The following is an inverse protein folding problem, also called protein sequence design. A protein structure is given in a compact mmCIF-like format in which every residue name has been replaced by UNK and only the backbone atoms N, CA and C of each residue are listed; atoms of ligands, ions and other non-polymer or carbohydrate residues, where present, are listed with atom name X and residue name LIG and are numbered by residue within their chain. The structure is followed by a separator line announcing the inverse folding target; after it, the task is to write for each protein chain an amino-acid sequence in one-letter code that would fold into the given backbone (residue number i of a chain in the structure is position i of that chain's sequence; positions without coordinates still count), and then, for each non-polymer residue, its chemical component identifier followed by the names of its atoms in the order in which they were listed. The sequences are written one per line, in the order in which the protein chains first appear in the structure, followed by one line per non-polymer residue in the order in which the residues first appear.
data_IF_351751081065
#
_entry.id   IF_351751081065
#
_cell.length_a   1.000
_cell.length_b   1.000
_cell.length_c   1.000
_cell.angle_alpha   90.00
_cell.angle_beta   90.00
_cell.angle_gamma   90.00
#
_symmetry.space_group_name_H-M   'P 1'
#
loop_
_entity.id
_entity.type
_entity.pdbx_description
1 polymer ?
#
# COMPACT_ATOMS: atom_id res chain seq x y z
N UNK A 1 38.42 30.46 -29.71
CA UNK A 1 37.34 31.09 -29.56
C UNK A 1 36.60 31.49 -28.35
N UNK A 2 36.17 32.32 -28.28
CA UNK A 2 35.52 32.61 -26.94
C UNK A 2 34.13 31.81 -26.36
N UNK A 3 34.19 31.34 -25.73
CA UNK A 3 32.73 30.62 -25.21
C UNK A 3 32.11 31.61 -24.49
N UNK A 4 31.45 32.64 -25.37
CA UNK A 4 30.42 33.05 -24.58
C UNK A 4 29.33 32.53 -23.61
N UNK A 5 29.52 32.45 -22.45
CA UNK A 5 28.35 31.92 -21.46
C UNK A 5 27.06 32.44 -21.82
N UNK A 6 26.20 31.52 -22.45
CA UNK A 6 25.29 31.67 -22.97
C UNK A 6 24.21 31.57 -21.64
N UNK A 7 23.20 32.62 -22.03
CA UNK A 7 22.39 33.49 -20.77
C UNK A 7 21.33 32.06 -20.71
N UNK A 8 20.87 32.08 -19.25
CA UNK A 8 20.06 31.30 -18.94
C UNK A 8 18.65 31.02 -19.90
N UNK A 9 18.11 31.93 -20.39
CA UNK A 9 16.61 31.56 -20.97
C UNK A 9 17.49 31.12 -22.35
N UNK A 10 18.14 31.31 -22.91
CA UNK A 10 18.65 30.65 -24.31
C UNK A 10 18.37 28.88 -24.31
N UNK A 11 18.91 28.01 -23.27
CA UNK A 11 19.07 26.93 -22.83
C UNK A 11 17.26 26.26 -22.36
N UNK A 12 16.50 27.30 -21.48
CA UNK A 12 15.65 27.30 -21.19
C UNK A 12 14.56 27.74 -22.13
N UNK A 13 14.73 28.09 -23.37
CA UNK A 13 13.71 28.29 -24.76
C UNK A 13 13.74 26.87 -25.60
N UNK A 14 15.28 26.45 -25.57
CA UNK A 14 15.25 25.67 -26.11
C UNK A 14 14.66 23.62 -25.74
N UNK A 15 14.77 23.54 -24.23
CA UNK A 15 14.22 22.46 -23.15
C UNK A 15 12.74 22.83 -24.13
N UNK A 16 12.06 24.18 -23.74
CA UNK A 16 10.33 24.35 -23.73
C UNK A 16 10.15 24.11 -25.47
N UNK A 17 11.08 23.98 -26.40
CA UNK A 17 10.89 23.53 -27.84
C UNK A 17 10.65 22.46 -27.75
N UNK A 18 11.91 21.52 -27.08
CA UNK A 18 11.66 20.09 -27.25
C UNK A 18 10.67 19.62 -26.58
N UNK A 19 10.05 20.18 -26.01
CA UNK A 19 8.78 19.91 -25.40
C UNK A 19 7.19 20.05 -26.25
N UNK A 20 7.56 21.17 -26.36
CA UNK A 20 6.39 21.30 -27.69
C UNK A 20 6.63 20.46 -28.80
N UNK A 21 7.45 19.92 -29.35
CA UNK A 21 7.98 18.87 -30.40
C UNK A 21 7.66 17.50 -29.95
N UNK A 22 7.79 17.32 -28.30
CA UNK A 22 7.72 15.91 -27.75
C UNK A 22 6.36 14.70 -28.66
N UNK A 23 7.09 13.70 -28.66
CA UNK A 23 6.22 12.78 -29.42
C UNK A 23 6.60 11.36 -28.88
N UNK A 24 5.67 10.54 -27.82
CA UNK A 24 5.94 9.40 -28.08
C UNK A 24 6.59 8.32 -28.51
N UNK A 25 6.13 8.25 -29.84
CA UNK A 25 6.19 7.26 -30.69
C UNK A 25 7.29 7.76 -31.91
N UNK A 26 8.65 9.00 -31.02
CA UNK A 26 9.82 9.03 -31.49
C UNK A 26 10.47 9.07 -30.81
N UNK A 27 10.80 8.30 -29.62
CA UNK A 27 11.49 7.87 -28.58
C UNK A 27 13.30 8.69 -28.15
N UNK A 28 13.75 8.23 -29.63
CA UNK A 28 14.96 8.33 -29.96
C UNK A 28 15.10 10.12 -30.28
N UNK A 29 14.36 10.64 -31.06
CA UNK A 29 14.69 12.33 -31.60
C UNK A 29 14.19 12.79 -30.47
N UNK A 30 13.30 12.47 -29.28
CA UNK A 30 13.61 13.50 -28.19
C UNK A 30 14.02 12.85 -27.04
N UNK A 31 14.56 11.98 -26.79
CA UNK A 31 16.32 11.92 -25.87
C UNK A 31 17.40 12.71 -26.66
N UNK A 32 17.29 12.64 -28.11
CA UNK A 32 18.63 12.83 -28.56
C UNK A 32 18.46 14.55 -28.46
N UNK A 33 17.42 15.14 -28.91
CA UNK A 33 16.99 16.71 -28.54
C UNK A 33 17.41 17.43 -27.63
N UNK A 34 16.73 16.43 -26.51
CA UNK A 34 17.15 16.91 -24.75
C UNK A 34 18.57 16.60 -24.45
N UNK A 35 18.87 15.25 -24.56
CA UNK A 35 20.30 15.50 -24.68
C UNK A 35 21.48 16.56 -25.09
N UNK A 36 20.73 17.39 -26.33
CA UNK A 36 22.07 17.69 -26.43
C UNK A 36 21.91 19.71 -26.30
N UNK A 37 20.46 19.75 -25.66
CA UNK A 37 20.52 21.07 -24.75
C UNK A 37 21.14 20.40 -23.15
N UNK A 38 20.64 19.27 -22.79
CA UNK A 38 21.50 19.42 -21.32
C UNK A 38 23.08 18.98 -21.12
N UNK A 39 23.45 18.48 -22.08
CA UNK A 39 25.18 18.23 -22.10
C UNK A 39 25.39 19.91 -22.15
N UNK A 40 24.94 21.07 -22.10
CA UNK A 40 25.50 22.33 -21.98
C UNK A 40 25.49 22.70 -20.34
N UNK A 41 24.54 21.69 -19.31
CA UNK A 41 25.09 21.99 -18.30
C UNK A 41 25.70 21.60 -17.43
N UNK A 42 25.57 22.05 -16.46
CA UNK A 42 26.64 21.12 -15.07
C UNK A 42 26.67 19.64 -15.09
N UNK A 43 27.75 18.62 -14.86
CA UNK A 43 27.29 17.70 -14.55
C UNK A 43 26.85 17.52 -13.23
N UNK A 44 25.33 16.84 -13.21
CA UNK A 44 25.14 16.73 -11.75
C UNK A 44 23.90 17.87 -11.64
N UNK A 45 23.73 18.95 -12.34
CA UNK A 45 22.99 20.03 -12.32
C UNK A 45 21.64 19.56 -12.10
N UNK A 46 20.43 20.09 -10.86
CA UNK A 46 19.44 19.30 -10.84
C UNK A 46 18.26 19.77 -11.70
N UNK A 47 18.55 21.00 -12.39
CA UNK A 47 17.19 20.83 -13.48
C UNK A 47 17.39 20.31 -14.93
N UNK A 48 19.28 19.83 -14.89
CA UNK A 48 19.42 18.95 -16.17
C UNK A 48 18.88 17.43 -15.49
N UNK A 49 18.99 16.65 -14.68
CA UNK A 49 18.54 15.64 -13.98
C UNK A 49 16.92 15.52 -14.22
N UNK A 50 16.43 16.60 -13.58
CA UNK A 50 14.77 16.80 -13.67
C UNK A 50 14.47 16.41 -15.03
N UNK A 51 14.90 16.88 -15.92
CA UNK A 51 14.31 16.96 -17.32
C UNK A 51 14.99 15.78 -18.05
N UNK A 52 15.82 15.27 -17.57
CA UNK A 52 16.04 13.70 -18.24
C UNK A 52 15.09 12.46 -17.66
N UNK A 53 14.94 13.38 -16.50
CA UNK A 53 13.95 12.14 -15.43
C UNK A 53 12.22 12.18 -16.48
N UNK A 54 11.96 13.69 -16.72
CA UNK A 54 10.66 13.58 -17.35
C UNK A 54 10.72 13.39 -18.74
N UNK A 55 11.98 13.48 -19.44
CA UNK A 55 11.92 12.70 -20.95
C UNK A 55 11.69 10.96 -20.61
N UNK A 56 12.38 9.98 -19.75
CA UNK A 56 11.94 8.76 -19.67
C UNK A 56 10.56 8.48 -19.09
N UNK A 57 10.16 9.52 -17.88
CA UNK A 57 8.55 9.46 -17.65
C UNK A 57 7.40 9.49 -18.71
N UNK A 58 7.80 10.68 -19.39
CA UNK A 58 6.93 10.26 -20.80
C UNK A 58 6.96 9.60 -21.43
N UNK A 59 8.19 8.91 -21.60
CA UNK A 59 8.29 8.07 -22.97
C UNK A 59 7.52 6.34 -21.94
N UNK A 60 7.29 6.67 -20.79
CA UNK A 60 6.55 5.43 -20.32
C UNK A 60 7.88 4.05 -19.52
N UNK A 61 9.10 4.99 -19.45
CA UNK A 61 10.30 4.36 -18.83
C UNK A 61 10.58 4.80 -17.33
N UNK A 62 9.55 4.34 -16.33
CA UNK A 62 8.87 4.99 -15.46
C UNK A 62 10.63 4.55 -14.31
N UNK A 63 10.79 3.47 -14.21
CA UNK A 63 11.67 2.40 -13.78
C UNK A 63 13.43 3.41 -13.63
N UNK A 64 13.37 3.94 -15.15
CA UNK A 64 14.67 5.29 -15.30
C UNK A 64 14.75 6.44 -14.77
N UNK A 65 13.11 7.01 -14.66
CA UNK A 65 13.02 7.93 -14.23
C UNK A 65 12.73 8.69 -12.54
N UNK A 66 12.93 7.19 -11.88
CA UNK A 66 12.65 7.73 -10.44
C UNK A 66 14.02 7.88 -10.23
N UNK A 67 14.98 7.42 -10.29
CA UNK A 67 16.40 7.83 -9.71
C UNK A 67 16.38 9.09 -10.16
N UNK A 68 16.35 9.14 -11.12
CA UNK A 68 16.45 10.99 -11.95
C UNK A 68 15.67 11.81 -10.85
N UNK A 69 14.35 11.48 -11.01
CA UNK A 69 13.73 12.60 -10.00
C UNK A 69 14.35 12.72 -9.07
N UNK A 70 14.64 11.59 -8.15
CA UNK A 70 15.38 11.31 -6.59
C UNK A 70 16.55 12.52 -6.54
N UNK A 71 17.36 12.27 -7.33
CA UNK A 71 18.90 12.56 -7.53
C UNK A 71 18.22 14.20 -7.90
N UNK A 72 17.58 14.73 -8.69
CA UNK A 72 17.34 15.86 -9.04
C UNK A 72 16.96 16.77 -7.82
N UNK A 73 15.90 16.09 -7.14
CA UNK A 73 14.87 16.85 -5.75
C UNK A 73 16.40 16.82 -4.83
N UNK A 74 17.29 15.78 -4.26
CA UNK A 74 18.49 15.93 -3.59
C UNK A 74 19.72 16.77 -4.44
N UNK A 75 19.67 17.52 -5.56
CA UNK A 75 20.42 18.75 -5.78
C UNK A 75 20.06 19.64 -5.25
N UNK A 76 18.62 19.68 -5.08
CA UNK A 76 17.60 21.23 -4.97
C UNK A 76 17.40 21.68 -5.74
N UNK A 77 16.03 21.23 -6.68
CA UNK A 77 15.47 21.95 -7.43
C UNK A 77 14.95 23.58 -7.10
N UNK A 78 14.88 24.45 -7.82
CA UNK A 78 14.39 25.76 -7.52
C UNK A 78 12.77 25.38 -7.77
N UNK A 79 12.16 26.41 -6.92
CA UNK A 79 10.45 26.47 -7.62
C UNK A 79 10.17 27.38 -8.86
N UNK A 80 9.86 26.61 -9.61
CA UNK A 80 8.19 25.57 -9.98
C UNK A 80 8.59 24.22 -9.72
N UNK A 81 9.75 23.99 -10.50
CA UNK A 81 10.19 22.63 -10.77
C UNK A 81 10.38 21.39 -9.68
N UNK A 82 10.67 21.85 -8.83
CA UNK A 82 10.75 21.26 -7.28
C UNK A 82 9.15 19.93 -6.72
N UNK A 83 8.33 21.04 -7.04
CA UNK A 83 6.56 20.71 -6.81
C UNK A 83 6.22 19.76 -8.21
N UNK A 84 6.87 20.47 -9.28
CA UNK A 84 6.46 19.34 -10.69
C UNK A 84 7.20 17.91 -10.50
N UNK A 85 8.29 17.94 -10.19
CA UNK A 85 9.56 17.02 -9.60
C UNK A 85 8.59 16.07 -8.70
N UNK A 86 8.14 16.24 -8.01
CA UNK A 86 7.28 15.29 -6.94
C UNK A 86 6.34 14.77 -7.24
N UNK A 87 5.57 15.98 -7.68
CA UNK A 87 4.45 15.18 -8.49
C UNK A 87 4.21 13.95 -9.80
N UNK A 88 5.57 14.41 -10.58
CA UNK A 88 5.78 13.37 -11.77
C UNK A 88 6.89 12.10 -10.85
N UNK A 89 7.66 12.14 -10.13
CA UNK A 89 7.61 11.11 -9.19
C UNK A 89 6.91 10.49 -8.36
N UNK A 90 5.87 11.15 -7.68
CA UNK A 90 4.54 10.14 -7.62
C UNK A 90 3.61 8.89 -8.23
N UNK A 91 3.67 10.33 -9.89
CA UNK A 91 3.23 9.55 -10.65
C UNK A 91 3.56 8.39 -11.13
N UNK A 92 4.97 8.36 -11.49
CA UNK A 92 6.06 6.95 -11.54
C UNK A 92 6.38 5.68 -10.70
N UNK A 93 6.07 6.43 -9.50
CA UNK A 93 6.50 5.29 -8.40
C UNK A 93 4.94 4.32 -8.45
N UNK A 94 3.76 5.04 -8.72
CA UNK A 94 2.55 4.73 -8.91
C UNK A 94 2.28 3.49 -9.98
N UNK A 95 2.85 3.76 -11.43
CA UNK A 95 2.61 3.16 -12.34
C UNK A 95 3.48 2.24 -11.95
N UNK A 96 4.58 1.95 -11.08
CA UNK A 96 5.85 0.78 -10.97
C UNK A 96 4.96 0.07 -9.91
N UNK A 97 4.01 0.06 -9.22
CA UNK A 97 3.78 -0.50 -8.40
C UNK A 97 3.58 0.16 -7.07
N UNK A 98 4.34 1.04 -6.58
CA UNK A 98 4.61 1.67 -5.35
C UNK A 98 3.91 2.98 -4.78
N UNK A 99 2.52 2.62 -4.84
CA UNK A 99 1.34 3.50 -4.72
C UNK A 99 1.67 4.29 -2.94
N UNK A 100 2.10 3.25 -2.23
CA UNK A 100 2.51 4.14 -0.52
C UNK A 100 3.86 5.30 -0.47
N UNK A 101 4.90 4.38 -1.21
CA UNK A 101 5.64 5.90 -1.86
C UNK A 101 5.34 6.93 -2.59
N UNK A 102 4.27 7.00 -3.59
CA UNK A 102 3.77 8.31 -4.22
C UNK A 102 3.02 8.55 -3.54
N UNK A 103 2.06 7.93 -2.16
CA UNK A 103 1.43 8.69 -1.38
C UNK A 103 2.51 9.46 0.04
N UNK A 104 3.85 8.92 -0.32
CA UNK A 104 4.88 9.46 0.70
C UNK A 104 5.01 10.84 0.52
N UNK A 105 6.12 11.21 -0.78
CA UNK A 105 6.36 12.11 -1.10
C UNK A 105 5.41 13.07 -1.41
N UNK A 106 4.04 12.88 -1.85
CA UNK A 106 3.08 14.04 -2.16
C UNK A 106 2.70 14.67 -1.05
N UNK A 107 3.24 14.01 -0.03
CA UNK A 107 2.60 14.62 1.62
C UNK A 107 3.54 16.03 1.57
N UNK A 108 4.59 15.87 1.64
CA UNK A 108 5.81 17.27 0.89
C UNK A 108 5.57 18.36 0.58
N UNK A 109 4.26 18.40 -0.20
CA UNK A 109 3.42 19.72 -1.07
C UNK A 109 2.86 20.48 -0.16
N UNK A 110 3.35 21.87 0.07
CA UNK A 110 2.70 22.86 0.83
C UNK A 110 1.46 23.22 0.46
N UNK A 111 0.50 23.33 1.38
CA UNK A 111 -1.35 23.88 1.00
C UNK A 111 -0.94 24.47 0.18
N UNK A 112 -0.49 25.75 0.09
CA UNK A 112 -0.04 27.20 -0.65
C UNK A 112 0.99 26.76 -1.82
N UNK A 113 1.57 25.91 -2.30
CA UNK A 113 1.93 25.65 -2.88
C UNK A 113 0.81 25.82 -4.15
N UNK A 114 1.66 26.75 -5.74
CA UNK A 114 0.31 26.92 -6.81
C UNK A 114 0.12 25.09 -7.28
N UNK A 115 0.91 24.17 -7.15
CA UNK A 115 0.53 23.30 -7.54
C UNK A 115 -0.21 22.07 -6.61
N UNK A 116 -0.53 22.30 -5.57
CA UNK A 116 -1.31 21.69 -4.75
C UNK A 116 -2.54 21.17 -4.70
N UNK A 117 -3.25 21.27 -5.37
CA UNK A 117 -4.19 20.95 -6.08
C UNK A 117 -4.69 19.48 -6.95
N UNK A 118 -3.23 20.15 -7.85
CA UNK A 118 -2.67 18.71 -8.56
C UNK A 118 -2.23 17.83 -8.08
N UNK A 119 -1.65 18.12 -6.89
CA UNK A 119 -0.88 16.84 -5.90
C UNK A 119 -1.84 16.20 -5.31
N UNK A 120 -3.36 16.69 -4.63
CA UNK A 120 -4.39 16.00 -4.22
C UNK A 120 -4.46 15.47 -5.23
N UNK A 121 -4.43 15.66 -6.36
CA UNK A 121 -5.57 14.96 -7.45
C UNK A 121 -4.59 13.33 -7.67
N UNK A 122 -3.47 13.39 -8.03
CA UNK A 122 -2.68 12.21 -8.06
C UNK A 122 -2.66 11.67 -6.77
N UNK A 123 -2.57 12.04 -5.59
CA UNK A 123 -2.54 11.72 -4.02
C UNK A 123 -4.07 10.52 -4.53
N UNK A 124 -5.33 11.37 -4.77
CA UNK A 124 -5.98 10.46 -5.16
C UNK A 124 -6.06 9.39 -5.70
N UNK A 125 -5.14 9.20 -6.66
CA UNK A 125 -5.22 8.01 -7.26
C UNK A 125 -4.07 6.77 -6.91
N UNK A 126 -3.02 7.42 -6.25
CA UNK A 126 -2.10 6.52 -5.25
C UNK A 126 -3.09 5.89 -4.38
N UNK A 127 -3.86 6.82 -3.60
CA UNK A 127 -4.58 6.17 -2.52
C UNK A 127 -5.46 5.24 -2.82
N UNK A 128 -6.17 5.62 -3.94
CA UNK A 128 -7.11 4.23 -4.65
C UNK A 128 -6.07 2.97 -5.18
N UNK A 129 -4.94 3.11 -5.29
CA UNK A 129 -3.98 1.83 -5.84
C UNK A 129 -3.76 1.27 -4.56
N UNK A 130 -3.41 2.06 -3.64
CA UNK A 130 -3.02 1.44 -2.13
C UNK A 130 -4.26 0.83 -1.26
N UNK A 131 -5.83 0.59 -2.07
CA UNK A 131 -6.62 0.34 -1.22
C UNK A 131 -7.10 0.98 -0.41
N UNK A 132 -7.26 2.12 -0.70
CA UNK A 132 -7.73 3.40 0.37
C UNK A 132 -8.90 4.15 -0.43
N UNK A 133 -9.63 3.15 -1.21
CA UNK A 133 -10.84 4.14 -2.22
C UNK A 133 -11.59 4.93 -1.46
N UNK A 134 -12.44 5.34 -0.10
CA UNK A 134 -12.90 6.37 0.89
C UNK A 134 -12.16 7.27 0.51
N UNK A 135 -10.51 7.04 1.13
CA UNK A 135 -9.76 8.06 1.25
C UNK A 135 -9.57 9.22 0.07
N UNK A 136 -9.06 8.18 -0.97
CA UNK A 136 -9.05 8.71 -2.72
C UNK A 136 -10.27 9.73 -3.24
N UNK A 137 -11.78 8.90 -2.68
CA UNK A 137 -12.68 9.74 -3.42
C UNK A 137 -13.00 10.91 -2.47
N UNK A 138 -12.27 11.24 -1.13
CA UNK A 138 -12.19 12.07 0.09
C UNK A 138 -11.94 13.31 -0.50
N UNK A 139 -10.12 13.12 -1.00
CA UNK A 139 -9.49 13.82 -1.13
C UNK A 139 -9.95 14.10 -2.41
N UNK A 140 -10.20 13.93 -3.78
CA UNK A 140 -10.88 14.13 -4.67
C UNK A 140 -11.77 14.98 -4.72
N UNK A 141 -13.12 14.56 -3.97
CA UNK A 141 -14.17 15.35 -3.86
C UNK A 141 -13.51 16.78 -3.20
N UNK A 142 -13.19 16.92 -2.08
CA UNK A 142 -12.14 18.25 -1.26
C UNK A 142 -11.59 18.85 -2.67
N UNK A 143 -10.89 18.54 -3.61
CA UNK A 143 -10.01 19.13 -4.46
C UNK A 143 -11.07 19.98 -5.08
N UNK A 144 -11.95 19.03 -6.05
CA UNK A 144 -13.18 19.55 -6.53
C UNK A 144 -14.03 20.60 -5.83
N UNK A 145 -14.38 20.43 -4.67
CA UNK A 145 -14.88 21.18 -3.69
C UNK A 145 -14.45 22.96 -4.12
N UNK A 146 -13.30 23.33 -4.55
CA UNK A 146 -12.83 24.31 -4.49
C UNK A 146 -13.08 25.15 -6.11
N UNK A 147 -13.06 23.96 -6.70
CA UNK A 147 -13.13 24.61 -8.55
C UNK A 147 -14.82 24.72 -8.61
N UNK A 148 -15.38 24.38 -7.70
CA UNK A 148 -17.27 24.68 -7.82
C UNK A 148 -18.06 25.38 -6.57
N UNK A 149 -18.20 26.51 -7.06
CA UNK A 149 -18.06 27.72 -5.32
C UNK A 149 -19.48 27.50 -5.10
N UNK A 150 -20.30 27.38 -6.15
CA UNK A 150 -21.73 27.00 -5.68
C UNK A 150 -22.10 25.58 -5.33
N UNK A 151 -21.27 24.60 -5.66
CA UNK A 151 -21.82 23.49 -4.63
C UNK A 151 -20.64 22.69 -3.55
N UNK A 152 -19.44 23.82 -3.76
CA UNK A 152 -18.13 23.26 -2.75
C UNK A 152 -18.90 22.96 -1.60
N UNK A 153 -19.66 23.73 -0.81
CA UNK A 153 -20.25 23.43 0.46
C UNK A 153 -20.95 21.74 0.49
N UNK A 154 -22.06 21.69 -0.72
CA UNK A 154 -22.14 19.80 -0.61
C UNK A 154 -21.42 18.95 -0.51
N UNK A 155 -20.35 19.10 -1.77
CA UNK A 155 -19.24 18.02 -1.77
C UNK A 155 -18.59 18.03 -0.49
N UNK A 156 -18.28 18.93 0.15
CA UNK A 156 -17.17 18.68 1.49
C UNK A 156 -18.22 18.35 2.15
N UNK A 157 -19.48 18.17 2.75
CA UNK A 157 -20.34 17.59 3.32
C UNK A 157 -20.34 16.03 2.95
N UNK A 158 -20.93 15.62 1.56
CA UNK A 158 -20.81 14.31 1.19
C UNK A 158 -19.02 13.19 1.15
N UNK A 159 -18.25 14.33 0.86
CA UNK A 159 -16.55 13.46 1.90
C UNK A 159 -16.60 12.97 2.84
N UNK A 160 -17.16 13.74 3.46
CA UNK A 160 -16.78 14.41 5.36
C UNK A 160 -17.89 12.75 5.64
N UNK A 161 -19.12 12.65 4.70
CA UNK A 161 -20.25 11.56 5.02
C UNK A 161 -19.57 9.89 4.46
N UNK A 162 -18.41 10.20 4.00
CA UNK A 162 -17.94 9.01 3.00
C UNK A 162 -17.57 7.67 4.59
N UNK A 163 -17.82 6.44 4.14
CA UNK A 163 -17.51 5.08 4.94
C UNK A 163 -17.23 4.28 4.16
N UNK A 164 -16.57 3.74 4.68
CA UNK A 164 -15.88 2.66 4.19
C UNK A 164 -17.18 1.29 3.96
N UNK A 165 -17.66 0.80 2.78
CA UNK A 165 -18.53 0.31 2.44
C UNK A 165 -18.58 -1.54 3.21
N UNK A 166 -19.17 -1.38 3.76
CA UNK A 166 -19.38 -3.10 4.29
C UNK A 166 -18.62 -3.99 3.50
N UNK A 167 -18.11 -4.80 3.19
CA UNK A 167 -17.81 -5.91 2.24
C UNK A 167 -17.37 -7.37 2.90
N UNK A 168 -17.88 -8.18 2.48
CA UNK A 168 -17.82 -9.93 2.82
C UNK A 168 -16.32 -9.95 2.49
N UNK A 169 -15.52 -10.36 3.81
CA UNK A 169 -13.84 -11.07 3.46
C UNK A 169 -14.25 -12.48 3.08
N UNK A 170 -13.38 -13.05 2.53
CA UNK A 170 -13.28 -14.20 2.17
C UNK A 170 -11.52 -14.57 3.06
N UNK A 171 -11.73 -15.30 3.87
CA UNK A 171 -10.11 -15.57 4.63
C UNK A 171 -10.21 -17.21 4.62
N UNK A 172 -9.16 -17.68 4.99
CA UNK A 172 -7.96 -18.76 5.40
C UNK A 172 -7.27 -18.71 6.32
N UNK A 173 -8.33 -19.71 7.20
CA UNK A 173 -6.90 -19.79 8.45
C UNK A 173 -6.28 -21.07 8.99
N UNK A 174 -5.25 -21.20 9.73
CA UNK A 174 -4.79 -22.43 10.14
C UNK A 174 -5.04 -22.47 11.54
N UNK A 175 -5.36 -23.84 11.95
CA UNK A 175 -5.33 -24.51 13.50
C UNK A 175 -4.18 -25.72 13.45
N UNK A 176 -2.96 -24.98 14.12
CA UNK A 176 -2.00 -25.93 14.68
C UNK A 176 -2.56 -26.67 16.14
N UNK A 177 -2.48 -27.43 16.06
CA UNK A 177 -2.87 -28.32 17.45
C UNK A 177 -2.10 -29.22 17.47
N UNK A 178 -1.50 -29.15 18.69
CA UNK A 178 -0.31 -30.24 19.23
C UNK A 178 -0.53 -30.59 20.82
N UNK A 179 -0.35 -31.43 21.24
CA UNK A 179 -0.58 -31.94 22.81
C UNK A 179 -1.13 -31.57 23.50
N UNK A 180 -2.38 -30.87 23.19
CA UNK A 180 -3.70 -30.43 23.89
C UNK A 180 -3.25 -28.41 23.66
N UNK A 181 -2.61 -28.29 22.79
CA UNK A 181 -2.41 -26.74 22.75
C UNK A 181 -3.08 -26.37 21.35
N UNK A 182 -3.04 -24.77 21.31
CA UNK A 182 -3.27 -24.68 19.96
C UNK A 182 -2.64 -23.17 19.78
N UNK A 183 -1.78 -23.26 18.60
CA UNK A 183 -1.43 -21.85 18.01
C UNK A 183 -1.94 -20.78 17.62
N UNK A 184 -2.12 -19.39 18.05
CA UNK A 184 -3.06 -18.28 18.60
C UNK A 184 -2.57 -17.01 18.33
N UNK A 185 -2.55 -16.46 17.43
CA UNK A 185 -2.21 -14.86 17.30
C UNK A 185 -3.25 -14.39 18.49
N UNK A 186 -2.23 -13.23 19.54
CA UNK A 186 -3.00 -12.78 20.44
C UNK A 186 -3.49 -11.76 20.39
N UNK A 187 -4.40 -10.84 20.86
CA UNK A 187 -5.71 -9.26 20.46
C UNK A 187 -5.26 -9.08 22.21
N UNK A 188 -4.29 -7.91 22.58
CA UNK A 188 -4.24 -7.44 23.99
C UNK A 188 -5.97 -6.61 23.71
N UNK A 189 -6.50 -7.03 25.19
CA UNK A 189 -7.46 -6.11 25.82
C UNK A 189 -7.08 -4.34 25.18
N UNK A 190 -8.44 -3.72 24.79
CA UNK A 190 -8.65 -2.46 24.81
C UNK A 190 -10.15 -1.49 25.89
N UNK A 191 -10.70 -0.98 25.69
CA UNK A 191 -11.07 -0.18 26.94
C UNK A 191 -12.62 -0.53 26.07
N UNK A 192 -12.54 -1.21 24.76
CA UNK A 192 -14.00 -1.48 23.77
C UNK A 192 -14.16 -3.00 23.79
N UNK A 193 -13.09 -3.71 24.25
CA UNK A 193 -13.02 -5.18 24.29
C UNK A 193 -11.77 -6.03 24.51
N UNK A 194 -12.02 -7.06 25.24
CA UNK A 194 -11.69 -8.17 26.13
C UNK A 194 -10.74 -8.48 25.06
N UNK A 195 -9.14 -9.33 25.78
CA UNK A 195 -8.47 -10.31 24.95
C UNK A 195 -9.08 -11.16 24.43
N UNK A 196 -8.21 -11.42 23.35
CA UNK A 196 -8.84 -12.63 22.41
C UNK A 196 -7.60 -13.08 21.86
N UNK A 197 -8.04 -14.37 21.21
CA UNK A 197 -7.42 -15.12 20.08
C UNK A 197 -8.09 -15.26 18.47
N UNK A 198 -7.05 -15.43 17.91
CA UNK A 198 -7.39 -16.30 16.35
C UNK A 198 -6.50 -16.88 15.75
N UNK A 199 -6.99 -17.82 14.74
CA UNK A 199 -6.42 -18.46 14.32
C UNK A 199 -5.78 -17.69 13.00
N UNK A 200 -3.82 -18.11 13.07
CA UNK A 200 -3.17 -17.59 12.32
C UNK A 200 -3.90 -17.41 10.89
N UNK A 201 -3.64 -16.45 9.55
CA UNK A 201 -3.54 -16.72 8.50
C UNK A 201 -4.79 -15.27 8.33
N UNK A 202 -4.75 -15.04 7.15
CA UNK A 202 -5.15 -13.88 6.16
C UNK A 202 -6.21 -13.92 5.46
N UNK A 203 -6.45 -12.63 4.51
CA UNK A 203 -7.10 -12.67 3.27
C UNK A 203 -7.00 -13.47 1.97
N UNK A 204 -8.32 -14.15 1.59
CA UNK A 204 -8.17 -14.54 0.33
C UNK A 204 -8.60 -13.11 -0.81
N UNK A 205 -7.18 -13.26 -1.74
CA UNK A 205 -7.17 -12.41 -2.96
C UNK A 205 -8.15 -12.96 -3.96
N UNK A 206 -8.27 -11.94 -4.94
CA UNK A 206 -9.14 -12.48 -6.17
C UNK A 206 -8.23 -13.11 -7.07
N UNK A 207 -8.90 -14.43 -7.32
CA UNK A 207 -8.21 -15.38 -8.30
C UNK A 207 -7.32 -16.52 -7.56
N UNK A 208 -7.38 -16.17 -6.24
CA UNK A 208 -6.66 -16.93 -5.04
C UNK A 208 -7.37 -18.07 -4.66
N UNK A 209 -7.01 -19.49 -4.60
CA UNK A 209 -7.41 -20.59 -3.92
C UNK A 209 -7.54 -20.47 -2.20
N UNK A 210 -7.90 -20.46 -1.48
CA UNK A 210 -8.33 -20.70 -0.06
C UNK A 210 -7.08 -21.34 0.91
N UNK A 211 -6.61 -22.62 0.06
CA UNK A 211 -5.30 -22.91 0.96
C UNK A 211 -4.12 -22.15 0.13
N UNK A 212 -3.82 -21.75 -1.38
CA UNK A 212 -3.06 -21.12 -1.53
C UNK A 212 -2.71 -19.82 -0.66
N UNK A 213 -3.87 -19.44 -0.16
CA UNK A 213 -3.76 -17.87 0.65
C UNK A 213 -3.13 -18.26 1.75
N UNK A 214 -3.54 -19.28 2.77
CA UNK A 214 -3.12 -19.66 4.11
C UNK A 214 -1.78 -19.96 3.96
N UNK A 215 -1.46 -21.16 2.82
CA UNK A 215 0.35 -21.09 2.38
C UNK A 215 0.97 -19.05 2.62
N UNK A 216 0.64 -18.99 2.12
CA UNK A 216 1.23 -17.81 1.66
C UNK A 216 0.89 -16.63 2.95
N UNK A 217 0.02 -16.44 3.22
CA UNK A 217 -0.01 -15.59 4.49
C UNK A 217 0.55 -16.21 5.90
N UNK A 218 0.34 -17.35 5.91
CA UNK A 218 1.52 -18.46 7.19
C UNK A 218 3.04 -17.93 6.59
N UNK A 219 3.61 -17.87 5.37
CA UNK A 219 5.06 -17.22 5.10
C UNK A 219 5.08 -16.11 5.23
N UNK A 220 4.58 -15.30 5.05
CA UNK A 220 4.49 -13.94 5.00
C UNK A 220 4.44 -13.43 6.43
N UNK A 221 3.21 -13.70 7.14
CA UNK A 221 3.24 -13.46 8.51
C UNK A 221 3.85 -14.05 9.41
N UNK A 222 4.29 -15.47 9.74
CA UNK A 222 5.12 -15.86 10.72
C UNK A 222 6.50 -16.30 9.83
N UNK A 223 7.07 -16.39 8.82
CA UNK A 223 8.46 -16.89 8.34
C UNK A 223 8.06 -18.21 8.26
N UNK A 224 7.03 -19.47 8.75
CA UNK A 224 7.09 -20.74 8.53
C UNK A 224 5.89 -21.26 7.02
N UNK A 225 6.59 -22.38 7.07
CA UNK A 225 6.26 -23.66 5.87
C UNK A 225 5.30 -24.35 6.08
N UNK A 226 4.46 -24.41 5.41
CA UNK A 226 3.32 -25.65 5.22
C UNK A 226 3.35 -26.77 4.64
N UNK A 227 3.44 -28.07 5.11
CA UNK A 227 4.07 -29.35 4.81
C UNK A 227 2.26 -29.83 4.52
N UNK A 228 1.43 -29.81 5.21
CA UNK A 228 0.03 -30.25 5.10
C UNK A 228 -0.78 -29.59 5.25
N UNK A 229 -2.26 -29.07 4.85
CA UNK A 229 -3.06 -28.27 4.87
C UNK A 229 -4.64 -29.39 4.58
N UNK A 230 -5.37 -29.21 5.42
CA UNK A 230 -6.78 -29.99 4.97
C UNK A 230 -7.82 -29.26 5.73
N UNK A 231 -8.35 -29.13 4.53
CA UNK A 231 -10.09 -28.54 4.86
C UNK A 231 -10.93 -28.72 6.15
N UNK A 232 -10.81 -28.51 7.34
CA UNK A 232 -11.88 -28.85 8.12
C UNK A 232 -13.23 -28.50 8.17
N UNK A 233 -13.11 -27.42 7.74
CA UNK A 233 -14.71 -26.81 7.11
C UNK A 233 -15.03 -25.50 6.94
N UNK A 234 -16.12 -24.56 6.82
CA UNK A 234 -15.77 -22.86 6.32
C UNK A 234 -17.55 -22.67 7.60
N UNK A 235 -16.91 -21.52 7.89
CA UNK A 235 -17.23 -20.73 9.40
C UNK A 235 -17.88 -19.39 8.98
N UNK A 236 -19.14 -18.89 8.98
CA UNK A 236 -19.34 -17.39 8.15
C UNK A 236 -19.41 -16.99 9.72
N UNK A 237 -18.61 -15.84 9.89
CA UNK A 237 -18.15 -15.32 11.08
C UNK A 237 -18.52 -13.59 10.83
N UNK A 238 -19.93 -13.68 11.55
CA UNK A 238 -20.32 -12.08 11.43
C UNK A 238 -20.31 -11.17 13.25
N UNK A 239 -19.57 -10.52 13.44
CA UNK A 239 -19.20 -10.00 14.34
C UNK A 239 -19.45 -8.22 14.07
N UNK A 240 -19.52 -7.50 15.28
CA UNK A 240 -19.17 -6.26 15.10
C UNK A 240 -18.38 -5.91 15.88
N UNK A 241 -17.41 -4.69 15.15
CA UNK A 241 -16.17 -4.40 15.81
C UNK A 241 -16.66 -2.63 15.91
N UNK A 242 -16.31 -2.48 17.07
CA UNK A 242 -16.64 -0.87 17.23
C UNK A 242 -17.77 0.11 16.41
N UNK A 243 -19.11 -0.57 16.14
CA UNK A 243 -19.93 -0.47 15.46
C UNK A 243 -19.97 -0.13 13.86
N UNK A 244 -18.55 -0.99 13.76
CA UNK A 244 -18.52 -1.34 12.28
C UNK A 244 -18.78 -3.17 12.11
N UNK A 245 -20.15 -3.40 11.29
CA UNK A 245 -20.15 -4.62 11.33
C UNK A 245 -19.28 -5.36 10.43
N UNK A 246 -18.29 -6.55 10.87
CA UNK A 246 -18.00 -6.98 10.11
C UNK A 246 -18.25 -8.46 10.28
N UNK A 247 -17.95 -9.25 8.53
CA UNK A 247 -18.14 -10.45 8.04
C UNK A 247 -17.21 -10.78 7.40
N UNK A 248 -16.83 -12.14 7.65
CA UNK A 248 -15.95 -12.59 7.32
C UNK A 248 -16.25 -14.58 6.61
N UNK A 249 -16.14 -15.21 5.45
CA UNK A 249 -16.32 -16.46 5.56
C UNK A 249 -14.92 -16.78 5.57
N UNK A 250 -14.69 -17.99 6.65
CA UNK A 250 -13.37 -18.42 6.91
C UNK A 250 -13.07 -19.62 6.54
N UNK A 251 -12.55 -20.31 5.60
CA UNK A 251 -11.99 -21.56 5.47
C UNK A 251 -10.75 -21.81 6.43
N UNK A 252 -11.35 -22.70 7.35
CA UNK A 252 -10.62 -23.49 8.57
C UNK A 252 -9.56 -24.68 8.18
N UNK A 253 -8.64 -24.70 8.11
CA UNK A 253 -7.48 -25.71 7.87
C UNK A 253 -6.50 -26.20 9.26
N UNK A 254 -6.94 -27.78 9.04
CA UNK A 254 -6.04 -28.59 10.10
C UNK A 254 -4.39 -28.42 9.03
N UNK A 255 -3.13 -27.80 9.97
CA UNK A 255 -2.11 -27.70 9.23
C UNK A 255 -0.80 -28.21 9.60
N UNK A 256 -0.15 -29.11 9.38
CA UNK A 256 1.44 -29.18 9.62
C UNK A 256 2.58 -28.29 8.96
N UNK A 257 3.21 -27.84 10.19
CA UNK A 257 3.93 -27.11 10.03
C UNK A 257 5.41 -27.50 11.31
N UNK A 258 6.45 -28.15 10.21
CA UNK A 258 7.39 -28.53 11.74
C UNK A 258 7.93 -27.04 12.08
N UNK A 259 8.04 -25.77 11.37
CA UNK A 259 8.71 -24.80 12.10
C UNK A 259 7.88 -24.25 13.38
N UNK A 260 6.21 -24.54 13.25
CA UNK A 260 5.47 -23.80 14.17
C UNK A 260 4.88 -24.99 15.22
N UNK A 261 5.06 -25.82 14.73
CA UNK A 261 5.23 -26.91 15.39
C UNK A 261 6.41 -27.68 16.60
N UNK A 262 7.69 -26.88 16.40
CA UNK A 262 8.95 -26.88 16.83
C UNK A 262 8.61 -25.48 18.04
N UNK A 263 7.92 -24.48 18.31
CA UNK A 263 7.95 -23.38 18.88
C UNK A 263 7.71 -23.64 20.21
N UNK A 264 8.97 -23.68 21.02
CA UNK A 264 8.62 -23.69 22.77
C UNK A 264 7.27 -22.77 22.83
N UNK A 265 6.57 -23.76 24.12
CA UNK A 265 5.47 -23.10 24.55
C UNK A 265 5.24 -22.08 25.28
N UNK A 266 6.15 -21.45 25.97
CA UNK A 266 6.44 -19.68 26.30
C UNK A 266 7.43 -19.27 25.79
N UNK A 267 7.35 -19.20 24.12
CA UNK A 267 7.79 -18.19 22.96
C UNK A 267 6.65 -17.36 22.44
N UNK A 268 6.83 -16.42 22.31
CA UNK A 268 5.87 -15.60 21.12
C UNK A 268 6.76 -15.14 19.74
N UNK A 269 6.13 -15.91 19.14
CA UNK A 269 6.52 -15.19 17.64
C UNK A 269 5.89 -14.18 16.82
N UNK A 270 6.55 -13.15 17.12
CA UNK A 270 5.83 -11.61 16.29
C UNK A 270 5.31 -11.86 14.82
N UNK A 271 4.09 -11.37 14.52
CA UNK A 271 3.53 -11.48 13.01
C UNK A 271 4.53 -10.46 12.91
N UNK A 272 5.35 -10.64 11.39
CA UNK A 272 6.19 -9.72 10.56
C UNK A 272 5.41 -8.11 10.02
N UNK A 273 4.09 -8.62 9.88
CA UNK A 273 3.12 -7.11 9.22
C UNK A 273 2.21 -6.50 10.21
N UNK A 274 2.08 -7.36 11.47
CA UNK A 274 1.45 -6.23 12.81
C UNK A 274 2.02 -6.47 13.86
N UNK A 275 1.63 -5.50 15.13
CA UNK A 275 1.36 -5.49 16.58
C UNK A 275 1.25 -6.24 17.68
N UNK A 276 1.46 -7.55 16.71
CA UNK A 276 0.42 -8.91 17.13
C UNK A 276 1.59 -10.10 17.75
N UNK A 277 1.26 -10.74 18.53
CA UNK A 277 2.24 -11.87 18.66
C UNK A 277 1.49 -13.45 18.44
N UNK A 278 2.25 -14.61 18.23
CA UNK A 278 1.77 -16.09 17.53
C UNK A 278 2.17 -16.65 18.96
N UNK A 279 1.27 -17.60 19.48
CA UNK A 279 1.63 -18.37 20.94
C UNK A 279 0.98 -19.51 20.99
N UNK A 280 1.50 -20.38 21.68
CA UNK A 280 0.82 -21.82 22.36
C UNK A 280 -0.43 -21.72 23.20
N UNK A 281 -1.36 -21.77 22.86
CA UNK A 281 -2.46 -21.87 24.01
C UNK A 281 -3.05 -22.89 24.78
N UNK A 282 -3.41 -23.43 25.85
CA UNK A 282 -3.97 -24.73 26.35
C UNK A 282 -5.22 -24.53 25.86
N UNK A 283 -5.55 -25.74 24.99
CA UNK A 283 -7.07 -26.00 24.82
C UNK A 283 -8.78 -25.46 25.47
N UNK A 284 -8.28 -26.07 26.93
CA UNK A 284 -8.92 -26.21 28.00
C UNK A 284 -9.06 -24.72 28.42
N UNK A 285 -7.89 -23.39 28.50
CA UNK A 285 -8.16 -22.29 29.22
C UNK A 285 -8.92 -21.50 28.14
N UNK A 286 -9.22 -21.53 26.91
CA UNK A 286 -9.87 -21.02 25.74
C UNK A 286 -11.32 -21.19 26.31
N UNK A 287 -12.39 -20.32 26.21
CA UNK A 287 -13.81 -20.37 26.72
C UNK A 287 -14.31 -18.80 25.77
N UNK A 288 -15.43 -19.03 24.63
CA UNK A 288 -15.80 -18.06 24.46
C UNK A 288 -16.60 -16.58 25.32
N UNK A 289 -16.90 -16.88 26.38
CA UNK A 289 -17.47 -16.11 27.04
C UNK A 289 -16.13 -15.20 27.91
N UNK A 290 -14.94 -16.10 28.04
CA UNK A 290 -13.86 -15.42 29.15
C UNK A 290 -12.40 -15.28 28.62
N UNK A 291 -12.08 -16.28 27.54
CA UNK A 291 -11.22 -15.90 26.68
C UNK A 291 -11.10 -16.58 25.26
N UNK A 292 -12.18 -15.91 23.99
CA UNK A 292 -12.69 -16.62 22.86
C UNK A 292 -11.35 -16.68 21.93
N UNK A 293 -11.77 -18.08 21.01
CA UNK A 293 -10.73 -18.11 20.00
C UNK A 293 -11.71 -17.94 18.67
N UNK A 294 -11.39 -17.06 18.04
CA UNK A 294 -11.74 -16.90 16.02
C UNK A 294 -10.92 -17.39 15.45
N UNK A 295 -12.02 -17.46 14.11
CA UNK A 295 -13.45 -17.88 13.87
C UNK A 295 -14.13 -18.42 15.17
N UNK A 296 -15.48 -18.02 16.10
CA UNK A 296 -16.11 -19.00 16.79
C UNK A 296 -16.46 -20.59 16.29
N UNK A 297 -16.18 -21.64 16.94
CA UNK A 297 -16.37 -22.91 16.58
C UNK A 297 -15.51 -23.28 15.26
N UNK A 298 -14.37 -22.88 15.25
CA UNK A 298 -13.08 -23.13 14.63
C UNK A 298 -12.56 -24.19 15.43
N UNK A 299 -12.25 -24.32 16.95
CA UNK A 299 -11.74 -25.65 17.59
C UNK A 299 -12.88 -26.90 17.96
N UNK A 300 -14.19 -26.39 18.00
CA UNK A 300 -14.83 -27.64 17.84
C UNK A 300 -14.74 -28.26 16.21
N UNK A 301 -14.40 -28.16 15.29
CA UNK A 301 -13.94 -28.54 13.69
C UNK A 301 -12.64 -29.32 14.17
N UNK A 302 -11.37 -29.24 14.92
CA UNK A 302 -10.88 -29.88 15.02
C UNK A 302 -10.92 -31.31 16.16
N UNK A 303 -12.10 -30.98 17.06
CA UNK A 303 -12.25 -32.38 17.49
C UNK A 303 -13.06 -33.30 16.97
N UNK A 304 -13.83 -32.95 16.01
CA UNK A 304 -14.82 -33.51 15.19
C UNK A 304 -14.22 -34.42 14.19
N UNK A 305 -12.64 -34.38 14.31
CA UNK A 305 -11.98 -35.71 13.52
C UNK A 305 -11.14 -36.66 14.15
N UNK A 306 -12.03 -37.25 15.37
CA UNK A 306 -11.57 -38.43 15.82
C UNK A 306 -12.48 -39.65 15.80
#
# INVERSE_FOLDING_TARGET
MTDAARTPDEWERRIEAAWAEADDRQPDELRSAMAAVLAELPEGDARSLFERASVEDFLGEEVAAIPLYREALAAGLAAPFESQAVIQLASSLRNVGDASGAISVLKGISPTDPLARAAEGFRALALYDDDKPVRALRAALDALSHEVPMYGRALRSYASDLRVRPRIRVIAVALVVKDGYVLGEEYAASPSRRAFLRAPGGGVQPGERANAALRREIAEELGASVTEASLLGVIENIFDNEGRQGHEIAYVFAVRSPELESLPRDSRLPVLDGDTSVGWYRLDDLHPDAFPFYPPGALDLARGQG
#
